data_IF_607218488916
#
_entry.id   IF_607218488916
#
_cell.length_a   1.000
_cell.length_b   1.000
_cell.length_c   1.000
_cell.angle_alpha   90.00
_cell.angle_beta   90.00
_cell.angle_gamma   90.00
#
_symmetry.space_group_name_H-M   'P 1'
#
loop_
_entity.id
_entity.type
_entity.pdbx_description
1 polymer ?
#
# COMPACT_ATOMS: atom_id res chain seq x y z
N UNK A 1 -6.19 9.99 -1.18
CA UNK A 1 -7.01 10.75 -1.52
C UNK A 1 -6.33 11.82 -3.08
N UNK A 2 -5.36 11.70 -2.87
CA UNK A 2 -4.27 13.03 -3.75
C UNK A 2 -4.76 12.04 -5.20
N UNK A 3 -4.10 10.71 -5.19
CA UNK A 3 -3.52 10.30 -6.53
C UNK A 3 -5.18 10.51 -7.36
N UNK A 4 -6.19 10.10 -6.79
CA UNK A 4 -7.56 10.30 -7.40
C UNK A 4 -8.09 11.70 -7.74
N UNK A 5 -7.67 12.72 -7.22
CA UNK A 5 -8.10 13.69 -7.81
C UNK A 5 -7.07 14.17 -9.14
N UNK A 6 -6.02 13.51 -8.82
CA UNK A 6 -4.69 14.26 -10.37
C UNK A 6 -5.04 13.15 -11.33
N UNK A 7 -5.99 11.78 -10.86
CA UNK A 7 -6.18 11.34 -12.49
C UNK A 7 -7.50 11.39 -12.87
N UNK A 8 -8.30 12.50 -11.73
CA UNK A 8 -9.75 13.03 -12.05
C UNK A 8 -9.59 14.35 -13.51
N UNK A 9 -8.10 15.38 -12.52
CA UNK A 9 -7.99 16.63 -13.53
C UNK A 9 -6.93 15.87 -14.70
N UNK A 10 -6.30 15.17 -14.77
CA UNK A 10 -5.67 14.80 -16.39
C UNK A 10 -7.01 13.81 -17.08
N UNK A 11 -7.42 12.88 -17.06
CA UNK A 11 -8.89 12.91 -17.40
C UNK A 11 -9.52 14.44 -18.03
N UNK A 12 -9.80 15.27 -17.17
CA UNK A 12 -10.34 16.39 -17.83
C UNK A 12 -9.52 17.12 -19.03
N UNK A 13 -8.20 17.03 -18.60
CA UNK A 13 -7.06 17.79 -19.47
C UNK A 13 -7.25 16.79 -20.71
N UNK A 14 -7.56 15.52 -20.86
CA UNK A 14 -7.48 14.60 -21.82
C UNK A 14 -9.06 15.10 -22.86
N UNK A 15 -9.65 15.34 -22.38
CA UNK A 15 -11.39 15.52 -22.82
C UNK A 15 -11.17 16.93 -23.28
N UNK A 16 -10.46 17.98 -23.14
CA UNK A 16 -10.55 19.35 -23.39
C UNK A 16 -9.51 18.99 -24.65
N UNK A 17 -8.18 18.48 -24.67
CA UNK A 17 -7.56 18.04 -25.69
C UNK A 17 -8.59 17.24 -27.28
N UNK A 18 -9.02 16.39 -26.77
CA UNK A 18 -10.33 16.13 -27.80
C UNK A 18 -10.85 17.11 -28.38
N UNK A 19 -11.55 18.29 -27.34
CA UNK A 19 -12.78 19.08 -27.49
C UNK A 19 -11.57 20.33 -28.56
N UNK A 20 -10.64 20.40 -28.47
CA UNK A 20 -9.38 21.10 -29.26
C UNK A 20 -9.25 20.62 -30.38
N UNK A 21 -9.26 19.29 -30.77
CA UNK A 21 -9.01 18.61 -31.75
C UNK A 21 -7.51 18.82 -31.50
N UNK A 22 -6.75 18.45 -30.70
CA UNK A 22 -5.20 17.96 -30.80
C UNK A 22 -5.36 16.24 -30.49
N UNK A 23 -6.27 15.98 -29.80
CA UNK A 23 -6.18 14.28 -29.79
C UNK A 23 -7.77 14.07 -30.62
N UNK A 24 -7.40 12.81 -31.49
CA UNK A 24 -8.62 12.07 -32.31
C UNK A 24 -8.77 11.19 -30.99
N UNK A 25 -9.99 10.52 -31.23
CA UNK A 25 -11.05 9.37 -30.38
C UNK A 25 -9.63 8.08 -30.19
N UNK A 26 -8.99 7.86 -31.40
CA UNK A 26 -8.15 6.65 -30.68
C UNK A 26 -7.14 7.20 -30.71
N UNK A 27 -6.29 8.05 -30.13
CA UNK A 27 -5.57 8.53 -29.23
C UNK A 27 -6.10 8.41 -27.97
N UNK A 28 -7.20 9.33 -27.34
CA UNK A 28 -7.73 9.23 -26.67
C UNK A 28 -8.13 7.54 -25.78
N UNK A 29 -8.39 6.69 -26.41
CA UNK A 29 -8.61 5.26 -26.45
C UNK A 29 -7.88 4.95 -25.45
N UNK A 30 -6.45 4.95 -26.38
CA UNK A 30 -5.23 4.67 -25.98
C UNK A 30 -4.91 5.19 -24.35
N UNK A 31 -4.80 6.35 -24.42
CA UNK A 31 -4.44 6.75 -23.39
C UNK A 31 -5.48 7.15 -22.50
N UNK A 32 -6.47 6.94 -22.54
CA UNK A 32 -7.59 5.76 -21.17
C UNK A 32 -7.14 4.63 -20.57
N UNK A 33 -6.50 3.99 -21.66
CA UNK A 33 -6.20 2.58 -20.94
C UNK A 33 -4.84 2.63 -20.68
N UNK A 34 -3.78 3.22 -20.64
CA UNK A 34 -2.51 3.60 -20.12
C UNK A 34 -2.93 4.32 -18.71
N UNK A 35 -3.74 5.05 -18.42
CA UNK A 35 -4.15 5.97 -17.84
C UNK A 35 -4.45 4.87 -16.39
N UNK A 36 -5.64 4.05 -17.21
CA UNK A 36 -6.08 2.95 -16.30
C UNK A 36 -4.86 2.44 -15.75
N UNK A 37 -4.45 1.11 -16.53
CA UNK A 37 -3.04 0.50 -15.95
C UNK A 37 -2.08 0.98 -15.12
N UNK A 38 -1.86 2.68 -15.31
CA UNK A 38 -1.34 3.32 -13.95
C UNK A 38 -2.03 3.56 -13.07
N UNK A 39 -3.12 4.12 -12.92
CA UNK A 39 -3.44 3.93 -11.95
C UNK A 39 -3.92 2.67 -10.56
N UNK A 40 -3.72 1.78 -11.08
CA UNK A 40 -4.28 0.36 -10.93
C UNK A 40 -2.76 -0.11 -10.15
N UNK A 41 -1.61 0.52 -11.25
CA UNK A 41 -0.38 -0.12 -10.66
C UNK A 41 0.25 1.10 -9.24
N UNK A 42 -0.23 2.10 -9.03
CA UNK A 42 0.11 2.30 -8.40
C UNK A 42 -1.08 2.23 -7.03
N UNK A 43 -2.35 1.63 -7.23
CA UNK A 43 -2.82 1.27 -6.06
C UNK A 43 -2.48 -0.28 -5.63
N UNK A 44 -1.67 -1.18 -6.72
CA UNK A 44 -0.92 -2.31 -6.13
C UNK A 44 0.33 -2.00 -5.17
N UNK A 45 0.91 -0.97 -5.42
CA UNK A 45 2.01 -0.42 -4.85
C UNK A 45 2.09 0.19 -3.33
N UNK A 46 0.53 0.70 -3.43
CA UNK A 46 0.07 1.32 -1.77
C UNK A 46 -0.20 0.21 -0.77
N UNK A 47 -1.24 -0.70 -1.90
CA UNK A 47 -0.96 -2.02 -0.85
C UNK A 47 -0.41 -2.47 -0.56
N UNK A 48 0.54 -3.07 -1.31
CA UNK A 48 2.08 -3.56 -1.03
C UNK A 48 2.81 -3.00 -0.02
N UNK A 49 3.52 -1.36 -0.05
CA UNK A 49 3.56 -0.69 1.11
C UNK A 49 2.77 -0.67 2.57
N UNK A 50 0.97 -0.82 2.59
CA UNK A 50 0.48 -1.25 3.48
C UNK A 50 1.04 -2.35 4.63
N UNK A 51 1.03 -3.44 3.04
CA UNK A 51 1.10 -5.15 3.91
C UNK A 51 2.65 -5.12 4.64
N UNK A 52 3.37 -4.35 3.90
CA UNK A 52 4.88 -4.20 4.58
C UNK A 52 5.14 -3.74 5.69
N UNK A 53 4.57 -2.47 6.12
CA UNK A 53 3.96 -1.86 7.22
C UNK A 53 3.65 -2.38 8.50
N UNK A 54 2.27 -3.67 7.93
CA UNK A 54 1.67 -4.09 8.90
C UNK A 54 2.66 -5.75 9.30
N UNK A 55 3.33 -5.74 8.37
CA UNK A 55 4.20 -7.08 8.48
C UNK A 55 5.28 -7.03 9.52
N UNK A 56 5.54 -5.44 9.33
CA UNK A 56 7.19 -5.04 10.09
C UNK A 56 6.25 -5.00 12.06
N UNK A 57 5.23 -4.87 12.25
CA UNK A 57 4.61 -3.91 12.82
C UNK A 57 4.42 -5.74 13.79
N UNK A 58 3.82 -6.41 13.18
CA UNK A 58 3.98 -7.88 13.41
C UNK A 58 5.16 -8.59 14.21
N UNK A 59 6.40 -8.42 13.09
CA UNK A 59 7.48 -9.22 13.88
C UNK A 59 7.53 -8.80 14.89
N UNK A 60 7.31 -6.98 15.50
CA UNK A 60 7.75 -6.20 16.42
C UNK A 60 6.96 -7.12 17.58
N UNK A 61 5.92 -6.80 17.69
CA UNK A 61 4.79 -7.56 18.77
C UNK A 61 5.09 -9.24 18.72
N UNK A 62 5.37 -9.94 17.54
CA UNK A 62 6.24 -11.40 18.34
C UNK A 62 7.54 -10.98 19.12
N UNK A 63 8.52 -10.61 18.70
CA UNK A 63 9.42 -9.67 19.31
C UNK A 63 9.50 -10.14 20.58
N UNK A 64 8.67 -8.54 21.00
CA UNK A 64 8.30 -8.59 22.37
C UNK A 64 7.72 -9.86 23.00
N UNK A 65 6.54 -10.51 22.24
CA UNK A 65 6.05 -12.07 22.58
C UNK A 65 6.84 -13.21 22.94
N UNK A 66 8.39 -13.16 22.44
CA UNK A 66 9.14 -13.86 22.98
C UNK A 66 10.13 -13.90 23.92
N UNK A 67 10.48 -12.51 24.07
CA UNK A 67 11.09 -11.66 25.08
C UNK A 67 10.46 -12.19 26.47
N UNK A 68 9.02 -11.73 26.68
CA UNK A 68 8.26 -11.86 27.64
C UNK A 68 8.12 -13.59 28.22
N UNK A 69 7.75 -14.28 27.13
CA UNK A 69 7.67 -15.85 27.27
C UNK A 69 9.50 -16.45 27.78
N UNK A 70 10.34 -16.21 27.56
CA UNK A 70 11.53 -16.05 27.64
C UNK A 70 11.80 -15.92 29.63
N UNK A 71 11.29 -14.59 29.53
CA UNK A 71 11.42 -13.82 31.25
C UNK A 71 10.42 -14.76 32.29
N UNK A 72 9.20 -15.09 31.71
CA UNK A 72 8.14 -15.87 32.62
C UNK A 72 9.26 -17.20 32.16
N UNK A 73 9.74 -17.95 31.35
CA UNK A 73 10.16 -19.00 31.97
C UNK A 73 11.32 -19.15 32.76
N UNK A 74 11.74 -18.17 32.70
CA UNK A 74 13.05 -17.88 33.88
C UNK A 74 12.87 -18.08 34.89
N UNK A 75 11.71 -16.64 35.41
CA UNK A 75 10.77 -16.90 36.51
C UNK A 75 10.07 -17.74 37.60
N UNK A 76 9.73 -18.89 36.31
CA UNK A 76 8.86 -19.86 36.28
C UNK A 76 9.98 -21.67 37.44
N UNK A 77 10.86 -21.20 36.17
CA UNK A 77 12.49 -22.02 36.81
C UNK A 77 12.79 -21.40 37.93
N UNK A 78 13.08 -20.11 38.81
CA UNK A 78 13.86 -19.79 39.27
C UNK A 78 12.39 -20.16 40.73
N UNK A 79 11.54 -19.97 40.63
CA UNK A 79 10.55 -20.23 41.84
C UNK A 79 10.09 -21.40 41.64
N UNK A 80 10.43 -22.35 40.54
CA UNK A 80 10.44 -24.11 40.89
C UNK A 80 11.54 -24.54 42.08
N UNK A 81 12.86 -23.51 42.04
CA UNK A 81 13.87 -24.11 42.37
C UNK A 81 14.11 -23.82 44.16
N UNK A 82 13.12 -22.80 44.37
CA UNK A 82 13.03 -22.00 45.74
C UNK A 82 12.24 -22.57 46.94
N UNK A 83 11.28 -24.03 46.41
CA UNK A 83 10.57 -25.20 47.66
C UNK A 83 11.20 -25.96 47.74
#
# INVERSE_FOLDING_TARGET
MANAEIFGEFRSCLDSAVALGLLDLAQLDELQVRLAEGEEMISRYAKAGMRMVEGCSLDQELAKIKQHTQLAMVLLRENELVV
#
